data_IF_327453509765
#
_entry.id   IF_327453509765
#
_cell.length_a   1.000
_cell.length_b   1.000
_cell.length_c   1.000
_cell.angle_alpha   90.00
_cell.angle_beta   90.00
_cell.angle_gamma   90.00
#
_symmetry.space_group_name_H-M   'P 1'
#
loop_
_entity.id
_entity.type
_entity.pdbx_description
1 polymer ?
#
# COMPACT_ATOMS: atom_id res chain seq x y z
N UNK A 1 1.99 10.51 2.37
CA UNK A 1 1.68 9.57 1.24
C UNK A 1 3.63 9.31 0.57
N UNK A 2 4.28 10.28 1.16
CA UNK A 2 5.59 10.15 1.27
C UNK A 2 6.68 8.73 2.13
N UNK A 3 6.08 8.85 2.98
CA UNK A 3 6.39 7.61 3.41
C UNK A 3 6.20 6.28 2.92
N UNK A 4 4.23 6.25 2.64
CA UNK A 4 4.18 4.75 1.16
C UNK A 4 5.13 4.71 0.20
N UNK A 5 5.75 5.78 -0.52
CA UNK A 5 6.32 5.80 -1.91
C UNK A 5 7.77 5.33 -1.12
N UNK A 6 8.41 6.08 -0.32
CA UNK A 6 9.99 5.16 0.24
C UNK A 6 9.24 3.80 0.49
N UNK A 7 8.81 3.18 1.51
CA UNK A 7 8.50 2.08 1.94
C UNK A 7 7.60 1.19 0.32
N UNK A 8 7.38 1.69 -0.44
CA UNK A 8 7.08 0.88 -1.56
C UNK A 8 8.33 0.72 -2.66
N UNK A 9 9.16 1.74 -2.60
CA UNK A 9 10.52 1.27 -3.44
C UNK A 9 11.42 0.49 -3.09
N UNK A 10 11.38 0.52 -1.79
CA UNK A 10 12.24 -0.55 -0.96
C UNK A 10 11.72 -2.01 -0.69
N UNK A 11 10.53 -2.37 -0.92
CA UNK A 11 9.67 -3.30 -1.02
C UNK A 11 9.82 -3.95 -2.48
N UNK A 12 9.84 -3.21 -3.83
CA UNK A 12 10.36 -3.24 -5.11
C UNK A 12 12.18 -3.58 -4.97
N UNK A 13 12.69 -3.01 -4.15
CA UNK A 13 14.00 -3.46 -4.26
C UNK A 13 14.58 -4.92 -3.48
N UNK A 14 13.31 -5.22 -2.25
CA UNK A 14 13.36 -6.63 -2.07
C UNK A 14 13.01 -7.55 -2.86
N UNK A 15 12.07 -7.15 -3.70
CA UNK A 15 11.61 -8.27 -4.78
C UNK A 15 10.08 -8.38 -3.97
N UNK A 16 9.28 -8.03 -2.72
CA UNK A 16 8.32 -8.11 -1.71
C UNK A 16 7.29 -7.49 -2.90
N UNK A 17 7.29 -6.61 -3.33
CA UNK A 17 6.18 -5.88 -4.40
C UNK A 17 6.00 -6.08 -5.60
N UNK A 18 5.45 -7.57 -5.50
CA UNK A 18 5.32 -8.57 -6.91
C UNK A 18 4.10 -8.74 -7.16
N UNK A 19 3.75 -8.97 -8.48
CA UNK A 19 2.29 -10.14 -8.46
C UNK A 19 1.91 -11.62 -8.49
N UNK A 20 3.17 -11.91 -7.63
CA UNK A 20 3.99 -13.29 -7.37
C UNK A 20 2.99 -13.56 -6.00
N UNK A 21 2.58 -14.70 -5.70
CA UNK A 21 1.82 -15.12 -4.25
C UNK A 21 2.94 -15.62 -3.84
N UNK A 22 2.72 -15.51 -2.46
CA UNK A 22 3.93 -15.52 -1.60
C UNK A 22 4.07 -16.77 -1.08
N UNK A 23 2.61 -17.53 -0.74
CA UNK A 23 2.34 -18.81 0.01
C UNK A 23 1.51 -19.50 -0.99
N UNK A 24 1.17 -20.62 -0.63
CA UNK A 24 -0.32 -21.42 -0.71
C UNK A 24 -1.48 -20.32 -0.77
N UNK A 25 -1.69 -19.83 -1.45
CA UNK A 25 -3.06 -19.44 -1.82
C UNK A 25 -4.53 -19.69 -1.81
N UNK A 26 -5.32 -20.14 -0.78
CA UNK A 26 -6.23 -21.25 -1.17
C UNK A 26 -7.67 -19.87 -1.81
N UNK A 27 -7.65 -18.66 -1.47
CA UNK A 27 -8.41 -17.82 -2.36
C UNK A 27 -7.71 -17.12 -3.57
N UNK A 28 -8.00 -17.64 -4.75
CA UNK A 28 -7.22 -16.15 -5.76
C UNK A 28 -8.26 -15.63 -6.33
N UNK A 29 -7.61 -13.99 -6.33
CA UNK A 29 -8.85 -13.24 -7.12
C UNK A 29 -9.61 -13.61 -8.43
N UNK A 30 -10.75 -13.46 -8.84
CA UNK A 30 -11.50 -13.34 -9.88
C UNK A 30 -10.87 -13.28 -11.05
N UNK A 31 -11.17 -13.75 -12.39
CA UNK A 31 -10.66 -13.50 -13.38
C UNK A 31 -9.87 -14.26 -14.05
N UNK A 32 -9.42 -13.65 -15.06
CA UNK A 32 -7.93 -14.79 -15.62
C UNK A 32 -6.65 -14.56 -15.37
N UNK A 33 -5.62 -15.27 -15.43
CA UNK A 33 -4.44 -15.59 -14.47
C UNK A 33 -3.48 -14.30 -15.11
N UNK A 34 -3.61 -13.35 -15.99
CA UNK A 34 -2.89 -11.77 -16.08
C UNK A 34 -4.06 -11.11 -15.04
N UNK A 35 -5.02 -10.94 -14.95
CA UNK A 35 -5.95 -10.37 -14.27
C UNK A 35 -5.99 -10.32 -12.78
N UNK A 36 -5.48 -11.58 -11.93
CA UNK A 36 -5.22 -12.11 -10.64
C UNK A 36 -4.06 -11.79 -10.29
N UNK A 37 -3.12 -11.18 -11.45
CA UNK A 37 -2.03 -11.26 -11.20
C UNK A 37 -1.82 -9.76 -11.03
N UNK A 38 -2.76 -8.81 -12.18
CA UNK A 38 -2.57 -7.34 -11.66
C UNK A 38 -3.46 -7.18 -10.51
N UNK A 39 -4.27 -7.76 -10.46
CA UNK A 39 -5.13 -7.44 -8.92
C UNK A 39 -4.31 -7.69 -7.47
N UNK A 40 -3.43 -8.88 -7.52
CA UNK A 40 -2.27 -8.89 -6.64
C UNK A 40 -1.45 -7.29 -6.37
N UNK A 41 -0.88 -7.05 -7.75
CA UNK A 41 0.01 -6.29 -7.62
C UNK A 41 -0.59 -4.64 -6.90
N UNK A 42 -1.70 -3.88 -7.46
CA UNK A 42 -2.61 -3.38 -6.95
C UNK A 42 -2.79 -3.33 -5.47
N UNK A 43 -3.74 -4.34 -5.36
CA UNK A 43 -4.23 -4.43 -4.00
C UNK A 43 -3.06 -4.56 -2.99
N UNK A 44 -1.67 -5.04 -3.17
CA UNK A 44 -0.64 -4.48 -2.14
C UNK A 44 -0.17 -3.39 -2.10
N UNK A 45 0.08 -2.79 -3.63
CA UNK A 45 0.56 -1.19 -3.96
C UNK A 45 -0.55 -0.54 -3.19
N UNK A 46 -1.99 -0.62 -3.06
CA UNK A 46 -2.59 0.07 -2.23
C UNK A 46 -2.71 -0.16 -0.71
N UNK A 47 -2.13 -1.67 0.03
CA UNK A 47 -2.65 -1.52 1.06
C UNK A 47 -1.15 -0.90 1.88
N UNK A 48 -0.20 -0.25 1.61
CA UNK A 48 0.74 0.91 1.78
C UNK A 48 -0.05 2.04 2.13
N UNK A 49 -1.45 2.62 1.78
CA UNK A 49 -2.32 3.81 2.41
C UNK A 49 -3.30 3.20 3.60
N UNK A 50 -3.12 4.58 4.34
CA UNK A 50 -3.86 3.89 5.27
C UNK A 50 -5.59 4.38 5.05
N UNK A 51 -6.93 3.80 5.56
CA UNK A 51 -8.00 3.80 5.23
C UNK A 51 -8.71 4.53 6.20
N UNK A 52 -9.48 5.68 6.09
CA UNK A 52 -10.51 6.50 7.53
C UNK A 52 -11.69 4.78 7.22
N UNK A 53 -11.43 4.53 8.94
CA UNK A 53 -12.33 3.36 9.46
C UNK A 53 -13.51 4.39 10.60
N UNK A 54 -14.65 3.88 10.41
CA UNK A 54 -15.42 4.45 11.58
C UNK A 54 -15.23 3.58 12.74
N UNK A 55 -15.67 4.06 13.83
CA UNK A 55 -15.66 3.36 15.19
C UNK A 55 -16.47 1.90 15.31
N UNK A 56 -15.68 1.05 14.61
CA UNK A 56 -16.74 -0.37 14.48
C UNK A 56 -15.44 -1.48 13.99
N UNK A 57 -16.08 -2.44 14.83
CA UNK A 57 -15.23 -3.77 14.11
C UNK A 57 -14.89 -4.06 12.84
N UNK A 58 -13.88 -4.29 12.55
CA UNK A 58 -13.92 -4.65 10.92
C UNK A 58 -14.88 -5.72 10.55
N UNK A 59 -15.80 -5.94 9.65
CA UNK A 59 -16.75 -6.93 9.24
C UNK A 59 -16.11 -7.38 7.21
N UNK A 60 -14.66 -6.86 6.94
CA UNK A 60 -14.79 -7.20 5.74
C UNK A 60 -13.40 -8.95 5.61
N UNK A 61 -13.26 -9.01 4.58
CA UNK A 61 -13.01 -10.87 4.37
C UNK A 61 -11.32 -10.67 4.60
N UNK A 62 -11.33 -11.66 5.42
CA UNK A 62 -9.61 -11.89 5.22
C UNK A 62 -9.06 -12.22 4.06
N UNK A 63 -7.63 -11.57 4.00
CA UNK A 63 -6.74 -12.28 2.94
C UNK A 63 -5.25 -12.73 3.50
N UNK A 64 -5.02 -13.96 3.42
CA UNK A 64 -3.95 -14.32 4.03
C UNK A 64 -2.04 -13.99 2.92
N UNK A 65 -2.59 -13.50 2.14
CA UNK A 65 -1.59 -13.53 0.83
C UNK A 65 -1.12 -11.63 1.31
N UNK A 66 -2.06 -11.01 1.39
CA UNK A 66 -2.04 -9.63 2.05
C UNK A 66 -1.63 -9.40 3.32
N UNK A 67 -2.19 -10.38 4.35
CA UNK A 67 -0.90 -10.41 5.59
C UNK A 67 0.15 -10.56 5.92
N UNK A 68 0.26 -11.57 5.03
CA UNK A 68 2.04 -11.82 4.44
C UNK A 68 2.42 -10.46 4.08
N UNK A 69 2.06 -10.00 3.13
CA UNK A 69 2.51 -8.98 2.90
C UNK A 69 2.71 -7.69 3.49
N UNK A 70 1.81 -7.76 4.04
CA UNK A 70 1.95 -6.49 5.32
C UNK A 70 2.91 -6.59 6.53
N UNK A 71 3.22 -8.11 6.75
CA UNK A 71 4.32 -8.33 7.51
C UNK A 71 5.54 -7.67 7.49
N UNK A 72 6.02 -7.79 5.88
CA UNK A 72 7.23 -7.07 5.30
C UNK A 72 6.90 -5.78 5.65
N UNK A 73 5.68 -4.94 5.10
CA UNK A 73 5.67 -3.98 5.54
C UNK A 73 5.67 -3.48 6.94
N UNK A 74 5.07 -3.83 7.82
CA UNK A 74 5.16 -3.42 9.05
C UNK A 74 6.63 -3.59 9.68
N UNK A 75 7.24 -4.61 9.34
CA UNK A 75 8.98 -4.87 9.59
C UNK A 75 9.86 -3.82 9.21
N UNK A 76 9.97 -3.52 7.78
CA UNK A 76 10.15 -2.12 7.26
C UNK A 76 10.12 -1.15 7.67
N UNK A 77 8.75 -0.90 7.72
CA UNK A 77 8.04 0.79 9.10
C UNK A 77 8.64 0.54 10.36
N UNK A 78 8.36 -0.37 10.98
CA UNK A 78 9.37 -0.73 11.97
C UNK A 78 10.81 -0.13 12.65
N UNK A 79 11.51 -0.67 11.31
CA UNK A 79 12.58 -0.76 11.31
C UNK A 79 13.19 0.73 10.76
N UNK A 80 12.43 1.55 9.90
CA UNK A 80 12.64 3.26 9.53
C UNK A 80 12.06 3.59 10.91
N UNK A 81 10.71 3.26 11.90
CA UNK A 81 11.23 4.04 12.79
C UNK A 81 12.50 4.15 14.08
N UNK A 82 12.56 2.99 13.96
CA UNK A 82 13.98 2.65 14.81
C UNK A 82 14.71 3.55 14.50
N UNK A 83 15.17 3.48 13.39
CA UNK A 83 16.28 4.01 12.72
C UNK A 83 16.21 5.69 13.20
N UNK A 84 15.17 6.35 12.96
CA UNK A 84 15.28 7.57 13.20
C UNK A 84 14.94 7.78 14.70
N UNK A 85 14.63 7.09 15.62
CA UNK A 85 14.78 7.45 17.24
C UNK A 85 15.76 6.76 17.46
N UNK A 86 17.20 5.91 17.03
CA UNK A 86 18.25 5.88 17.21
C UNK A 86 19.04 6.96 16.85
N UNK A 87 19.06 7.69 15.26
CA UNK A 87 19.79 9.13 14.99
C UNK A 87 19.34 9.96 16.18
N UNK A 88 17.78 10.32 16.53
CA UNK A 88 17.81 11.14 17.45
C UNK A 88 18.14 11.22 18.29
N UNK A 89 18.47 9.97 19.38
CA UNK A 89 19.20 9.48 20.64
C UNK A 89 20.42 10.08 20.44
N UNK A 90 20.97 9.55 19.20
CA UNK A 90 22.68 9.79 18.84
C UNK A 90 23.08 11.54 19.18
N UNK A 91 22.48 12.31 18.19
CA UNK A 91 22.14 13.74 18.32
C UNK A 91 22.16 14.25 20.19
N UNK A 92 21.17 13.87 20.56
CA UNK A 92 20.75 14.41 22.28
C UNK A 92 22.77 13.48 22.92
N UNK A 93 22.65 12.15 22.63
CA UNK A 93 23.95 11.76 23.43
C UNK A 93 25.34 12.63 22.71
N UNK A 94 25.16 12.74 21.58
CA UNK A 94 26.43 13.70 21.45
C UNK A 94 26.43 14.98 21.74
N UNK A 95 25.49 15.77 22.25
CA UNK A 95 25.42 16.92 22.91
C UNK A 95 25.67 17.84 21.06
N UNK A 96 24.62 17.76 19.85
CA UNK A 96 24.05 18.24 19.09
C UNK A 96 23.36 18.64 19.07
N UNK A 97 22.25 18.93 20.04
CA UNK A 97 20.80 19.51 20.13
C UNK A 97 21.05 19.82 21.90
N UNK A 98 20.07 20.92 22.07
CA UNK A 98 19.65 20.98 23.52
C UNK A 98 19.05 20.31 24.44
N UNK A 99 19.24 19.84 25.26
CA UNK A 99 18.74 18.94 26.36
C UNK A 99 17.99 19.70 27.27
N UNK A 100 17.98 20.39 27.65
CA UNK A 100 17.12 21.28 28.61
C UNK A 100 15.82 21.78 27.55
N UNK A 101 14.75 20.73 27.78
CA UNK A 101 13.65 21.06 26.96
C UNK A 101 12.17 19.80 27.50
N UNK A 102 11.06 20.43 27.43
CA UNK A 102 9.96 19.72 27.71
C UNK A 102 9.11 19.15 26.96
N UNK A 103 9.46 19.72 25.50
CA UNK A 103 8.59 19.05 23.74
C UNK A 103 9.25 17.68 23.80
N UNK A 104 9.64 16.53 24.79
CA UNK A 104 9.90 15.47 24.12
C UNK A 104 8.87 14.23 23.54
N UNK A 105 7.91 15.08 24.28
CA UNK A 105 6.62 14.02 22.96
C UNK A 105 6.35 14.72 21.87
N UNK A 106 6.35 15.57 21.79
CA UNK A 106 6.35 16.39 20.01
C UNK A 106 7.06 15.67 19.68
N UNK A 107 8.25 15.60 20.18
CA UNK A 107 9.71 15.35 19.07
C UNK A 107 9.47 13.97 18.17
N UNK A 108 8.87 12.95 19.40
CA UNK A 108 8.60 11.40 19.32
C UNK A 108 7.10 12.16 18.15
N UNK A 109 6.28 12.28 18.35
CA UNK A 109 5.11 12.38 17.89
C UNK A 109 5.69 12.99 16.00
N UNK A 110 6.82 14.05 16.06
CA UNK A 110 7.04 14.07 14.26
C UNK A 110 7.58 13.63 13.97
N UNK A 111 8.77 12.62 14.42
CA UNK A 111 9.06 11.33 13.40
C UNK A 111 8.30 10.47 13.10
N UNK A 112 8.57 10.27 11.38
CA UNK A 112 7.75 9.82 10.51
C UNK A 112 7.62 7.96 11.12
N UNK A 113 6.61 7.21 10.77
CA UNK A 113 6.08 6.21 10.60
C UNK A 113 5.52 5.87 11.99
N UNK A 114 5.27 6.79 12.45
CA UNK A 114 4.40 6.48 13.82
C UNK A 114 3.22 5.54 14.05
N UNK A 115 2.80 5.18 12.70
CA UNK A 115 1.42 4.16 12.62
C UNK A 115 1.91 3.15 11.91
N UNK A 116 1.37 1.83 12.06
CA UNK A 116 1.69 0.72 11.16
C UNK A 116 -0.05 1.23 10.41
N UNK A 117 0.35 0.88 9.27
CA UNK A 117 -0.75 0.95 8.05
C UNK A 117 -1.57 -0.29 8.11
N UNK A 118 -2.94 -0.69 7.47
CA UNK A 118 -3.16 -2.17 7.27
C UNK A 118 -3.73 -2.58 6.25
N UNK A 119 -4.11 -3.61 5.95
CA UNK A 119 -4.40 -3.79 4.59
C UNK A 119 -5.91 -4.14 3.81
N UNK A 120 -6.47 -3.06 4.44
CA UNK A 120 -7.70 -2.51 4.45
C UNK A 120 -8.06 -1.93 3.14
N UNK A 121 -7.17 -0.76 2.44
CA UNK A 121 -7.58 -0.40 1.39
C UNK A 121 -6.85 -1.07 0.19
N UNK A 122 -6.09 -2.48 0.73
CA UNK A 122 -5.95 -3.36 -0.50
C UNK A 122 -7.24 -4.44 -0.70
N UNK A 123 -7.82 -4.47 0.04
CA UNK A 123 -8.84 -5.53 0.24
C UNK A 123 -9.94 -4.62 -0.78
N UNK A 124 -10.45 -3.71 -0.03
CA UNK A 124 -11.64 -2.53 -1.04
C UNK A 124 -11.21 -2.61 -2.71
N UNK A 125 -9.93 -2.49 -2.62
CA UNK A 125 -9.43 -2.37 -3.89
C UNK A 125 -9.47 -3.65 -4.30
N UNK A 126 -8.89 -5.16 -4.29
CA UNK A 126 -9.28 -6.07 -4.78
C UNK A 126 -10.82 -6.06 -4.64
N UNK A 127 -11.67 -5.80 -3.87
CA UNK A 127 -13.11 -6.36 -4.52
C UNK A 127 -13.86 -5.48 -5.62
N UNK A 128 -13.12 -4.32 -5.16
CA UNK A 128 -13.61 -3.28 -6.42
C UNK A 128 -13.44 -3.32 -7.71
N UNK A 129 -12.13 -4.24 -8.09
CA UNK A 129 -11.57 -4.87 -9.28
C UNK A 129 -12.57 -5.74 -9.70
N UNK A 130 -12.56 -7.02 -8.57
CA UNK A 130 -13.32 -8.09 -8.92
C UNK A 130 -14.60 -7.82 -9.31
N UNK A 131 -15.44 -6.91 -8.71
CA UNK A 131 -16.72 -6.37 -9.24
C UNK A 131 -17.18 -5.93 -10.93
N UNK A 132 -15.67 -5.57 -11.06
CA UNK A 132 -15.95 -5.04 -12.44
C UNK A 132 -15.34 -5.96 -13.52
N UNK A 133 -14.67 -6.58 -12.77
CA UNK A 133 -14.61 -8.43 -13.95
C UNK A 133 -15.79 -9.14 -14.00
N UNK A 134 -16.39 -8.64 -13.00
CA UNK A 134 -17.75 -9.47 -13.33
C UNK A 134 -18.81 -9.16 -14.23
N UNK A 135 -18.56 -7.65 -14.61
CA UNK A 135 -19.27 -6.95 -16.04
C UNK A 135 -19.95 -5.74 -15.15
N UNK A 136 -19.78 -5.32 -13.60
CA UNK A 136 -20.15 -4.67 -13.69
C UNK A 136 -19.51 -3.31 -14.06
N UNK A 137 -20.13 -2.37 -14.09
CA UNK A 137 -19.48 -0.60 -14.51
C UNK A 137 -18.86 0.27 -13.50
N UNK A 138 -17.89 0.75 -13.44
CA UNK A 138 -17.20 1.07 -12.48
C UNK A 138 -18.13 2.33 -11.30
N UNK A 139 -19.01 2.54 -11.31
CA UNK A 139 -20.01 3.45 -10.42
C UNK A 139 -20.52 2.14 -9.80
N UNK A 140 -21.27 1.25 -10.39
CA UNK A 140 -22.16 -0.36 -9.68
C UNK A 140 -21.13 -0.96 -8.96
N UNK A 141 -19.79 -1.25 -9.72
CA UNK A 141 -18.79 -1.63 -9.15
C UNK A 141 -18.61 -1.04 -7.20
N UNK A 142 -18.44 0.19 -7.45
CA UNK A 142 -18.04 1.41 -6.21
C UNK A 142 -19.10 0.96 -5.30
N UNK A 143 -20.07 0.89 -5.86
CA UNK A 143 -21.72 1.12 -5.11
C UNK A 143 -21.49 0.01 -4.28
N UNK A 144 -21.14 -1.15 -4.85
CA UNK A 144 -20.99 -2.77 -4.39
C UNK A 144 -20.05 -2.68 -3.01
N UNK A 145 -19.34 -2.12 -3.74
CA UNK A 145 -17.81 -2.06 -2.73
C UNK A 145 -18.41 -1.23 -1.27
N UNK A 146 -18.85 -0.30 -1.57
CA UNK A 146 -19.01 0.67 -0.08
C UNK A 146 -20.08 -0.33 0.53
N UNK A 147 -21.02 -0.77 -0.20
CA UNK A 147 -21.86 -2.11 0.94
C UNK A 147 -21.51 -2.67 1.87
N UNK A 148 -20.26 -3.44 0.38
CA UNK A 148 -19.30 -4.84 1.14
C UNK A 148 -18.53 -4.48 2.86
N UNK A 149 -18.30 -3.09 2.98
CA UNK A 149 -17.22 -2.50 3.60
C UNK A 149 -17.78 -0.95 3.98
N UNK A 150 -19.05 -1.44 5.11
CA UNK A 150 -19.43 -0.59 5.92
C UNK A 150 -18.77 0.48 7.07
N UNK A 151 -17.56 -0.67 7.00
CA UNK A 151 -16.71 0.36 8.28
C UNK A 151 -16.23 1.04 7.87
N UNK A 152 -15.99 1.36 6.27
CA UNK A 152 -14.76 2.44 5.83
C UNK A 152 -16.06 3.55 5.80
N UNK A 153 -15.15 4.87 6.19
CA UNK A 153 -15.36 5.90 5.95
C UNK A 153 -16.15 6.35 4.59
N UNK A 154 -15.40 6.64 3.54
CA UNK A 154 -15.48 7.31 2.09
C UNK A 154 -14.40 6.05 1.67
N UNK A 155 -15.55 4.85 0.87
CA UNK A 155 -14.89 4.24 -0.31
C UNK A 155 -13.85 5.11 -1.37
N UNK A 156 -14.67 5.44 -1.70
CA UNK A 156 -14.69 6.20 -3.04
C UNK A 156 -13.03 7.16 -2.90
N UNK A 157 -13.43 8.01 -2.15
CA UNK A 157 -12.37 8.94 -1.08
C UNK A 157 -10.76 8.27 -0.88
N UNK A 158 -11.07 6.98 -0.81
CA UNK A 158 -9.98 6.14 -0.13
C UNK A 158 -9.14 5.60 -1.74
N UNK A 159 -9.83 4.96 -2.57
CA UNK A 159 -9.79 4.51 -3.47
C UNK A 159 -9.21 5.51 -4.69
N UNK A 160 -9.56 6.73 -4.78
CA UNK A 160 -9.20 7.57 -5.34
C UNK A 160 -7.69 8.21 -5.16
N UNK A 161 -7.60 8.50 -3.58
CA UNK A 161 -6.10 8.87 -3.21
C UNK A 161 -4.99 7.27 -3.35
N UNK A 162 -5.72 5.75 -3.59
CA UNK A 162 -4.79 5.04 -3.90
C UNK A 162 -4.83 5.15 -5.35
N UNK A 163 -5.51 5.56 -6.40
CA UNK A 163 -5.10 5.52 -7.45
C UNK A 163 -3.97 6.55 -8.11
N UNK A 164 -4.09 8.31 -6.80
CA UNK A 164 -3.56 9.13 -7.02
C UNK A 164 -1.56 8.48 -6.47
N UNK A 165 -1.58 7.64 -5.44
CA UNK A 165 -0.51 6.83 -5.11
C UNK A 165 0.04 5.79 -6.09
N UNK A 166 -0.70 5.31 -7.20
CA UNK A 166 -0.48 3.80 -8.29
C UNK A 166 0.61 4.68 -9.34
N UNK A 167 -0.45 6.13 -9.58
CA UNK A 167 0.45 6.87 -10.52
C UNK A 167 1.48 7.71 -9.73
N UNK A 168 1.81 7.84 -9.11
CA UNK A 168 3.18 8.40 -8.53
C UNK A 168 4.47 7.24 -8.54
N UNK A 169 3.61 6.20 -7.95
CA UNK A 169 4.07 4.94 -8.18
C UNK A 169 5.01 4.67 -9.23
N UNK A 170 4.02 4.36 -10.38
CA UNK A 170 4.54 4.57 -11.27
C UNK A 170 5.55 5.51 -12.01
N UNK A 171 5.74 6.58 -11.92
CA UNK A 171 6.55 7.98 -12.09
C UNK A 171 7.72 7.54 -11.51
N UNK A 172 8.02 6.91 -10.15
CA UNK A 172 8.98 6.59 -9.62
C UNK A 172 9.35 4.92 -10.12
N UNK A 173 9.07 4.08 -10.98
CA UNK A 173 9.19 2.33 -11.22
C UNK A 173 9.77 3.07 -12.73
N UNK A 174 9.53 4.24 -13.22
CA UNK A 174 10.09 4.79 -14.31
C UNK A 174 11.54 5.08 -14.63
N UNK A 175 11.61 5.91 -13.32
CA UNK A 175 12.61 6.41 -12.96
C UNK A 175 13.60 5.51 -12.35
N UNK A 176 13.23 4.60 -12.03
CA UNK A 176 14.15 3.30 -11.35
C UNK A 176 14.62 2.44 -12.30
N UNK A 177 13.47 2.55 -13.66
CA UNK A 177 14.04 1.66 -14.82
C UNK A 177 15.05 2.39 -15.58
N UNK A 178 14.76 3.87 -16.00
CA UNK A 178 15.93 4.72 -16.85
C UNK A 178 16.88 4.69 -15.95
N UNK A 179 17.04 4.08 -14.55
CA UNK A 179 18.56 4.33 -14.25
C UNK A 179 19.28 2.64 -13.83
N UNK A 180 18.05 1.88 -14.38
CA UNK A 180 18.74 0.50 -14.48
C UNK A 180 18.91 -0.23 -13.22
N UNK A 181 18.08 0.21 -12.25
CA UNK A 181 17.99 0.17 -11.03
C UNK A 181 17.03 -1.17 -10.81
N UNK A 182 16.15 -1.49 -11.40
CA UNK A 182 15.21 -2.59 -11.66
C UNK A 182 15.49 -3.44 -13.01
N UNK A 183 14.59 -4.49 -12.96
CA UNK A 183 14.47 -5.52 -14.28
C UNK A 183 13.17 -4.87 -14.97
N UNK A 184 13.72 -5.48 -16.49
CA UNK A 184 12.46 -5.25 -17.57
C UNK A 184 11.46 -5.79 -17.06
N UNK A 185 11.82 -6.98 -16.51
CA UNK A 185 10.46 -7.57 -16.33
C UNK A 185 9.65 -7.08 -14.59
N UNK A 186 10.22 -6.63 -14.25
CA UNK A 186 9.29 -5.55 -12.92
C UNK A 186 9.31 -4.11 -13.68
N UNK A 187 9.31 -3.46 -14.20
CA UNK A 187 9.02 -2.75 -15.12
C UNK A 187 7.56 -2.78 -15.76
N UNK A 188 7.60 -4.18 -16.61
CA UNK A 188 6.81 -4.79 -17.80
C UNK A 188 5.51 -4.81 -16.67
N UNK A 189 5.77 -5.39 -15.14
CA UNK A 189 5.02 -6.33 -14.39
C UNK A 189 3.75 -4.95 -13.78
N UNK A 190 4.51 -3.32 -13.27
CA UNK A 190 3.49 -2.26 -12.75
C UNK A 190 3.67 -1.79 -14.55
N UNK A 191 3.72 -1.38 -15.53
CA UNK A 191 3.14 -1.10 -17.03
C UNK A 191 1.98 -1.39 -17.69
N UNK A 192 1.75 -2.87 -17.24
CA UNK A 192 1.03 -3.59 -17.90
C UNK A 192 -0.76 -3.89 -16.45
N UNK A 193 -0.23 -3.50 -15.22
CA UNK A 193 -1.41 -3.56 -13.96
C UNK A 193 -1.54 -1.99 -14.41
N UNK A 194 -0.60 -1.28 -14.77
CA UNK A 194 -1.42 0.38 -15.11
C UNK A 194 -2.13 0.65 -16.53
N UNK A 195 -1.54 -0.04 -17.33
CA UNK A 195 -2.51 -0.11 -18.47
C UNK A 195 -3.95 -0.54 -18.33
N UNK A 196 -3.90 -1.53 -17.68
CA UNK A 196 -4.83 -2.53 -17.39
C UNK A 196 -6.19 -2.19 -16.32
N UNK A 197 -5.63 -0.85 -15.85
CA UNK A 197 -5.77 -0.41 -14.47
C UNK A 197 -6.58 0.80 -15.05
N UNK A 198 -6.00 1.29 -16.00
CA UNK A 198 -6.85 2.97 -16.79
C UNK A 198 -8.36 2.74 -17.23
N UNK A 199 -8.83 1.56 -17.89
CA UNK A 199 -9.82 1.16 -18.22
C UNK A 199 -10.90 1.22 -17.29
N UNK A 200 -10.42 1.55 -15.90
CA UNK A 200 -10.68 0.39 -14.86
C UNK A 200 -11.08 1.75 -13.80
N UNK A 201 -10.84 2.73 -13.69
CA UNK A 201 -11.17 3.66 -12.79
C UNK A 201 -12.31 4.64 -12.76
N UNK A 202 -12.65 5.42 -12.18
CA UNK A 202 -14.27 5.96 -12.21
C UNK A 202 -14.16 7.12 -12.02
#
# INVERSE_FOLDING_TARGET
MQEALLTALELIRFEVLTNKTFSKTYTRPLGNELEQKNIILLSRALSLLPIKLKNMQWLGPLNRDLLVFNSFVKALNRSYRNLCEMLTLSFFLNGLVVKDREDYFEINDSLPYMADVNVALGLVCKHYLERIIEGQSAIEALASTEKAFPTCVSVKEDLETGFQFWTRLLEAVVVLFKTNTISADTFNMFSNANEWLQNRKF
#
